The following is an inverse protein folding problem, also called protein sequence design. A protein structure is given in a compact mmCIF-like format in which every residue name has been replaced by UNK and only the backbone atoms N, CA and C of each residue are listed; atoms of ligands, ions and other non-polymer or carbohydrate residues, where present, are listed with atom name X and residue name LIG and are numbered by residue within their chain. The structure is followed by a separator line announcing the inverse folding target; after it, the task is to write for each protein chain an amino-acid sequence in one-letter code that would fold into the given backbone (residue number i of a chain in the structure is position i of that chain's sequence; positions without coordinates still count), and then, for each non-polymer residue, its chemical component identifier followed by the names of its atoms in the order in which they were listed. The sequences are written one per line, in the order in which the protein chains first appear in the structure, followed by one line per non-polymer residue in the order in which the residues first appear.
data_IF_306216869414
#
_entry.id   IF_306216869414
#
_cell.length_a   1.000
_cell.length_b   1.000
_cell.length_c   1.000
_cell.angle_alpha   90.00
_cell.angle_beta   90.00
_cell.angle_gamma   90.00
#
_symmetry.space_group_name_H-M   'P 1'
#
loop_
_entity.id
_entity.type
_entity.pdbx_description
1 polymer ?
#
# COMPACT_ATOMS: atom_id res chain seq x y z
N UNK A 1 -31.26 1.12 -5.97
CA UNK A 1 -30.34 2.22 -6.27
C UNK A 1 -29.70 3.32 -5.75
N UNK A 2 -28.54 4.29 -6.11
CA UNK A 2 -28.34 4.81 -5.63
C UNK A 2 -29.10 6.37 -6.32
N UNK A 3 -29.62 6.96 -5.84
CA UNK A 3 -29.37 8.27 -5.92
C UNK A 3 -28.65 9.72 -5.99
N UNK A 4 -27.81 9.82 -4.68
CA UNK A 4 -27.03 11.24 -4.50
C UNK A 4 -26.34 10.61 -2.67
N UNK A 5 -25.79 11.81 -2.85
CA UNK A 5 -25.63 11.94 -0.78
C UNK A 5 -26.25 13.13 -0.21
N UNK A 6 -26.35 13.03 0.94
CA UNK A 6 -26.73 13.86 2.06
C UNK A 6 -25.89 14.42 2.60
N UNK A 7 -25.72 15.55 2.90
CA UNK A 7 -24.01 16.03 3.27
C UNK A 7 -24.86 16.36 5.06
N UNK A 8 -23.84 16.94 5.91
CA UNK A 8 -24.17 17.12 7.07
C UNK A 8 -24.96 18.27 7.84
N UNK A 9 -25.22 19.32 6.44
CA UNK A 9 -26.09 20.28 6.40
C UNK A 9 -27.17 20.11 5.83
N UNK A 10 -27.43 19.13 5.86
CA UNK A 10 -29.13 18.45 5.49
C UNK A 10 -29.07 18.73 3.80
N UNK A 11 -27.78 19.48 2.73
CA UNK A 11 -28.02 19.69 1.59
C UNK A 11 -27.77 18.20 0.66
N UNK A 12 -28.47 18.08 -0.43
CA UNK A 12 -28.46 17.56 -1.63
C UNK A 12 -28.37 16.79 -2.49
N UNK A 13 -27.11 15.97 -3.00
CA UNK A 13 -26.36 16.13 -3.94
C UNK A 13 -26.84 15.05 -4.74
N UNK A 14 -27.09 15.40 -5.94
CA UNK A 14 -27.81 14.00 -7.11
C UNK A 14 -26.87 13.34 -7.65
N UNK A 15 -26.77 12.11 -7.80
CA UNK A 15 -25.82 11.41 -8.50
C UNK A 15 -26.80 10.24 -9.06
N UNK A 16 -25.89 9.73 -9.99
CA UNK A 16 -26.36 8.00 -10.68
C UNK A 16 -25.28 7.00 -9.93
N UNK A 17 -23.93 7.72 -9.77
CA UNK A 17 -23.11 6.43 -8.96
C UNK A 17 -22.05 7.52 -8.00
N UNK A 18 -22.21 6.81 -7.09
CA UNK A 18 -21.22 7.21 -5.90
C UNK A 18 -20.15 6.55 -5.63
N UNK A 19 -19.30 7.12 -4.96
CA UNK A 19 -17.93 6.33 -4.55
C UNK A 19 -17.85 6.14 -3.27
N UNK A 20 -17.49 5.08 -2.27
CA UNK A 20 -17.43 5.60 -0.55
C UNK A 20 -15.70 5.22 -0.62
N UNK A 21 -14.93 6.17 0.10
CA UNK A 21 -13.57 6.06 0.13
C UNK A 21 -13.67 6.43 1.58
N UNK A 22 -13.90 5.65 2.76
CA UNK A 22 -13.91 6.20 4.07
C UNK A 22 -13.03 6.20 4.79
N UNK A 23 -11.70 5.51 4.39
CA UNK A 23 -10.59 5.04 5.10
C UNK A 23 -10.95 3.99 6.42
N UNK A 24 -10.21 5.15 7.38
CA UNK A 24 -10.82 4.01 8.53
C UNK A 24 -11.36 5.23 9.31
N UNK A 25 -12.24 6.05 8.74
CA UNK A 25 -13.12 6.60 9.66
C UNK A 25 -14.66 6.34 10.05
N UNK A 26 -15.29 5.54 9.30
CA UNK A 26 -16.20 4.59 9.49
C UNK A 26 -16.64 3.51 10.60
N UNK A 27 -17.24 4.85 11.93
CA UNK A 27 -17.48 4.30 13.09
C UNK A 27 -15.64 4.09 13.83
N UNK A 28 -14.96 5.22 13.58
CA UNK A 28 -13.28 4.86 13.51
C UNK A 28 -13.48 5.27 15.42
N UNK A 29 -12.42 4.23 15.95
CA UNK A 29 -11.97 4.51 17.59
C UNK A 29 -10.49 4.47 17.61
N UNK A 30 -9.70 5.40 18.48
CA UNK A 30 -8.41 5.40 18.40
C UNK A 30 -8.22 4.67 20.04
N UNK A 31 -7.03 4.03 20.18
CA UNK A 31 -6.39 3.22 21.48
C UNK A 31 -5.37 3.67 21.46
N UNK A 32 -5.22 3.80 22.66
CA UNK A 32 -3.77 4.38 23.70
C UNK A 32 -3.68 3.68 24.79
N UNK A 33 -3.22 2.67 24.65
CA UNK A 33 -3.54 2.07 25.81
C UNK A 33 -4.67 1.40 26.68
N UNK A 34 -5.06 1.84 27.76
CA UNK A 34 -6.92 1.84 27.96
C UNK A 34 -7.40 2.63 28.04
N UNK A 35 -6.92 4.23 26.88
CA UNK A 35 -7.75 5.18 26.81
C UNK A 35 -8.06 4.81 25.29
N UNK A 36 -9.51 5.30 25.17
CA UNK A 36 -10.16 5.23 23.97
C UNK A 36 -10.99 5.93 23.65
N UNK A 37 -10.96 6.32 22.65
CA UNK A 37 -11.76 7.70 21.57
C UNK A 37 -12.42 7.76 20.50
N UNK A 38 -13.66 7.73 20.44
CA UNK A 38 -13.82 8.18 19.07
C UNK A 38 -12.82 9.20 18.07
N UNK A 39 -12.86 8.83 16.77
CA UNK A 39 -11.89 9.29 16.07
C UNK A 39 -11.57 8.18 14.47
N UNK A 40 -11.73 9.11 13.61
CA UNK A 40 -11.10 8.64 11.87
C UNK A 40 -9.88 8.48 12.27
N UNK A 41 -8.98 9.57 12.62
CA UNK A 41 -7.58 9.42 12.71
C UNK A 41 -7.17 10.98 13.86
N UNK A 42 -6.02 10.77 14.16
CA UNK A 42 -5.73 11.52 15.39
C UNK A 42 -5.84 12.93 15.38
N UNK A 43 -6.96 13.51 15.98
CA UNK A 43 -7.67 14.82 16.00
C UNK A 43 -9.08 15.07 14.48
N UNK A 44 -9.28 14.08 14.27
CA UNK A 44 -10.39 14.13 13.34
C UNK A 44 -11.65 13.24 13.97
N UNK A 45 -12.76 13.81 13.44
CA UNK A 45 -13.91 12.94 14.05
C UNK A 45 -14.23 11.46 13.22
N UNK A 46 -14.93 10.84 13.82
CA UNK A 46 -15.64 9.38 13.11
C UNK A 46 -16.51 9.89 11.80
N UNK A 47 -16.75 9.07 11.00
CA UNK A 47 -18.21 9.07 10.48
C UNK A 47 -19.32 8.01 10.61
N UNK A 48 -20.39 8.16 11.64
CA UNK A 48 -21.18 7.68 12.02
C UNK A 48 -22.53 7.43 11.77
N UNK A 49 -23.17 8.66 11.42
CA UNK A 49 -24.42 8.43 10.44
C UNK A 49 -24.19 8.04 9.24
N UNK A 50 -22.68 8.01 8.30
CA UNK A 50 -22.89 7.67 7.15
C UNK A 50 -22.77 5.48 7.64
N UNK A 51 -22.34 5.32 8.47
CA UNK A 51 -22.39 3.79 8.87
C UNK A 51 -23.45 3.16 9.54
N UNK A 52 -24.24 4.07 10.13
CA UNK A 52 -25.54 3.73 10.54
C UNK A 52 -26.82 3.95 8.71
N UNK A 53 -26.23 4.24 7.89
CA UNK A 53 -26.87 4.03 6.53
C UNK A 53 -26.24 3.43 5.55
N UNK A 54 -24.95 3.03 5.72
CA UNK A 54 -24.72 1.44 5.46
C UNK A 54 -25.06 0.23 6.03
N UNK A 55 -25.47 0.46 7.19
CA UNK A 55 -26.30 -1.02 8.13
C UNK A 55 -27.46 -0.92 7.20
N UNK A 56 -28.34 -0.01 6.97
CA UNK A 56 -29.62 -0.42 6.42
C UNK A 56 -29.90 -1.18 4.78
N UNK A 57 -28.28 -1.28 4.37
CA UNK A 57 -27.94 -2.19 3.11
C UNK A 57 -27.87 -3.36 3.10
N UNK A 58 -27.94 -4.00 4.59
CA UNK A 58 -28.10 -5.50 4.76
C UNK A 58 -26.52 -6.26 4.39
N UNK A 59 -25.58 -5.50 4.60
CA UNK A 59 -24.14 -5.77 4.08
C UNK A 59 -23.37 -6.39 5.54
N UNK A 60 -22.98 -7.37 5.10
CA UNK A 60 -22.15 -8.04 6.12
C UNK A 60 -20.87 -7.11 6.64
N UNK A 61 -20.34 -6.09 8.01
CA UNK A 61 -19.64 -5.77 8.64
C UNK A 61 -18.74 -6.40 9.36
N UNK A 62 -17.59 -5.86 9.27
CA UNK A 62 -16.54 -6.49 10.21
C UNK A 62 -15.87 -5.41 10.85
N UNK A 63 -14.87 -5.75 11.67
CA UNK A 63 -13.84 -4.54 12.01
C UNK A 63 -12.30 -5.30 12.19
N UNK A 64 -11.95 -3.99 11.83
CA UNK A 64 -10.08 -4.02 11.57
C UNK A 64 -9.49 -3.18 12.19
N UNK A 65 -8.20 -3.34 12.70
CA UNK A 65 -7.48 -2.45 13.31
C UNK A 65 -6.21 -2.44 12.52
N UNK A 66 -5.66 -1.10 12.59
CA UNK A 66 -4.14 -0.74 12.34
C UNK A 66 -3.75 -0.08 12.96
N UNK A 67 -2.63 -0.01 13.19
CA UNK A 67 -1.17 0.39 14.03
C UNK A 67 -0.17 1.82 13.67
N UNK A 68 -0.14 2.90 14.33
CA UNK A 68 0.69 3.68 13.38
C UNK A 68 1.81 4.01 14.75
N UNK A 69 3.60 4.03 14.69
CA UNK A 69 4.44 4.67 15.61
C UNK A 69 3.83 6.03 16.36
N UNK A 70 4.74 6.32 17.21
CA UNK A 70 4.49 7.32 17.82
C UNK A 70 5.78 8.72 16.69
N UNK A 71 5.44 9.57 16.90
CA UNK A 71 6.20 10.58 16.16
C UNK A 71 7.10 11.21 17.20
N UNK A 72 8.54 10.69 16.22
CA UNK A 72 9.20 11.90 17.17
C UNK A 72 9.75 12.96 16.65
N UNK A 73 10.43 14.22 17.45
CA UNK A 73 11.85 15.22 17.04
C UNK A 73 12.70 14.77 16.50
N UNK A 74 12.89 15.19 15.60
CA UNK A 74 14.34 14.70 14.83
C UNK A 74 15.49 15.32 15.68
N UNK A 75 15.03 16.71 16.12
CA UNK A 75 16.09 17.28 16.37
C UNK A 75 16.53 16.58 17.83
N UNK A 76 16.07 15.95 18.37
CA UNK A 76 16.42 15.74 19.45
C UNK A 76 16.83 13.70 19.58
N UNK A 77 17.03 13.44 18.54
CA UNK A 77 17.77 12.02 18.30
C UNK A 77 19.32 12.48 17.61
N UNK A 78 20.12 11.66 18.48
CA UNK A 78 21.61 11.02 18.31
C UNK A 78 21.96 10.58 16.89
N UNK A 79 21.90 11.80 16.02
CA UNK A 79 22.05 10.96 14.29
C UNK A 79 23.58 10.52 14.35
N UNK A 80 24.70 11.02 15.16
CA UNK A 80 25.83 10.99 14.94
C UNK A 80 25.86 9.54 15.07
N UNK A 81 25.13 8.71 16.43
CA UNK A 81 25.34 7.17 16.81
C UNK A 81 24.92 6.09 15.60
N UNK A 82 24.00 6.66 14.46
CA UNK A 82 23.10 5.51 13.49
C UNK A 82 24.08 5.25 12.30
N UNK A 83 23.68 4.60 11.87
CA UNK A 83 23.50 4.23 10.23
C UNK A 83 22.82 4.98 9.78
N UNK A 84 23.58 5.60 8.64
CA UNK A 84 22.62 5.95 7.61
C UNK A 84 21.99 5.11 6.47
N UNK A 85 21.15 4.81 6.16
CA UNK A 85 20.75 4.51 4.39
C UNK A 85 20.10 5.85 3.65
N UNK A 86 21.20 6.23 2.31
CA UNK A 86 20.76 6.82 1.00
C UNK A 86 19.68 6.59 -0.02
N UNK A 87 19.71 6.87 -0.51
CA UNK A 87 18.55 6.17 -1.70
C UNK A 87 19.86 5.69 -2.66
N UNK A 88 19.16 5.15 -3.89
CA UNK A 88 19.90 4.43 -5.08
C UNK A 88 21.02 5.85 -5.44
N UNK A 89 22.32 5.79 -5.83
CA UNK A 89 22.91 6.81 -6.44
C UNK A 89 21.75 6.68 -7.99
N UNK A 90 21.02 6.29 -8.53
CA UNK A 90 20.83 6.62 -9.87
C UNK A 90 19.30 5.88 -9.38
N UNK A 91 18.01 6.66 -9.39
CA UNK A 91 16.81 6.49 -8.28
C UNK A 91 16.02 5.51 -9.86
N UNK A 92 15.02 4.50 -9.68
CA UNK A 92 13.95 4.55 -10.07
C UNK A 92 12.77 5.02 -9.75
N UNK A 93 12.21 5.50 -11.01
CA UNK A 93 11.40 6.56 -11.22
C UNK A 93 9.69 5.71 -11.07
N UNK A 94 8.91 5.90 -10.14
CA UNK A 94 7.53 5.16 -10.52
C UNK A 94 6.85 5.26 -11.89
N UNK A 95 7.04 6.63 -12.02
CA UNK A 95 5.77 7.35 -13.21
C UNK A 95 6.52 7.59 -14.78
N UNK A 96 6.35 6.35 -15.96
CA UNK A 96 7.21 6.21 -16.98
C UNK A 96 7.27 7.78 -17.80
N UNK A 97 7.12 8.64 -17.35
CA UNK A 97 7.18 9.89 -17.96
C UNK A 97 7.98 10.50 -17.11
N UNK A 98 8.42 10.47 -15.26
CA UNK A 98 9.05 10.99 -14.94
C UNK A 98 10.86 10.95 -15.46
N UNK A 99 11.49 11.79 -15.24
CA UNK A 99 12.76 12.00 -16.19
C UNK A 99 14.04 11.87 -15.18
N UNK A 100 13.55 12.41 -14.03
CA UNK A 100 14.54 12.52 -12.60
C UNK A 100 13.74 12.74 -11.46
N UNK A 101 13.97 12.49 -10.01
CA UNK A 101 13.54 13.04 -8.82
C UNK A 101 12.96 14.71 -8.90
N UNK A 102 12.13 14.70 -8.53
CA UNK A 102 11.56 16.12 -8.39
C UNK A 102 12.07 16.87 -6.78
N UNK A 103 12.12 15.79 -5.94
CA UNK A 103 12.81 16.14 -4.46
C UNK A 103 13.99 15.84 -4.48
N UNK A 104 14.53 16.33 -3.53
CA UNK A 104 15.71 16.49 -2.70
C UNK A 104 15.93 15.47 -2.11
N UNK A 105 16.86 14.56 -2.47
CA UNK A 105 16.91 13.05 -1.39
C UNK A 105 17.81 13.48 -0.64
N UNK A 106 16.88 12.30 0.37
CA UNK A 106 17.33 12.32 1.73
C UNK A 106 17.86 10.89 2.28
N UNK A 107 18.49 10.77 3.14
CA UNK A 107 18.60 9.55 3.59
C UNK A 107 17.75 9.37 4.64
N UNK A 108 17.51 7.70 5.19
CA UNK A 108 16.74 7.44 6.44
C UNK A 108 17.90 7.29 7.52
N UNK A 109 17.41 7.44 8.59
CA UNK A 109 17.96 6.08 9.85
C UNK A 109 17.92 5.18 9.95
N UNK A 110 18.92 4.07 10.50
CA UNK A 110 19.00 3.15 11.26
C UNK A 110 18.95 2.62 12.60
N UNK A 111 18.44 1.85 12.92
CA UNK A 111 18.41 1.57 14.45
C UNK A 111 17.42 0.43 15.18
N UNK A 112 17.61 -0.36 15.78
CA UNK A 112 17.12 -1.47 16.74
C UNK A 112 16.72 -1.61 18.16
N UNK A 113 15.93 -2.18 18.33
CA UNK A 113 15.36 -2.41 19.85
C UNK A 113 16.19 -3.39 19.99
N UNK A 114 16.28 -3.17 21.35
CA UNK A 114 17.04 -4.05 22.72
C UNK A 114 16.40 -5.03 22.99
N UNK A 115 16.73 -5.71 24.09
CA UNK A 115 16.52 -6.86 25.37
C UNK A 115 15.65 -5.95 26.62
N UNK A 116 16.33 -4.73 26.94
CA UNK A 116 15.96 -3.58 27.01
C UNK A 116 14.19 -3.44 27.08
N UNK A 117 14.42 -2.96 25.66
CA UNK A 117 12.97 -1.78 24.95
C UNK A 117 11.89 -3.55 25.48
N UNK A 118 12.56 -4.63 24.69
CA UNK A 118 11.62 -5.70 24.80
C UNK A 118 11.10 -6.06 26.16
N UNK A 119 12.10 -6.07 27.32
CA UNK A 119 11.55 -6.42 29.00
C UNK A 119 10.72 -4.85 29.40
N UNK A 120 10.88 -3.94 28.49
CA UNK A 120 9.57 -2.71 29.25
C UNK A 120 8.28 -2.96 28.44
N UNK A 121 8.53 -3.37 27.23
CA UNK A 121 7.01 -3.76 26.80
C UNK A 121 6.25 -4.91 27.05
N UNK A 122 7.05 -5.91 27.55
CA UNK A 122 6.87 -7.58 28.30
C UNK A 122 5.76 -7.09 29.07
N UNK A 123 6.63 -6.18 30.38
CA UNK A 123 6.14 -5.81 31.56
C UNK A 123 5.25 -5.08 31.57
N UNK A 124 4.22 -4.79 30.28
CA UNK A 124 3.49 -3.95 30.19
C UNK A 124 2.41 -4.35 29.18
N UNK A 125 2.51 -5.19 28.78
CA UNK A 125 1.65 -6.02 27.22
C UNK A 125 0.48 -5.84 27.91
N UNK A 126 -0.37 -6.19 29.13
CA UNK A 126 -1.66 -6.51 29.89
C UNK A 126 -1.97 -4.83 29.37
N UNK A 127 -1.52 -3.43 29.63
CA UNK A 127 -1.77 -2.19 29.12
C UNK A 127 -2.27 -2.14 27.64
N UNK A 128 -1.39 -3.21 26.77
CA UNK A 128 -1.93 -2.43 25.37
C UNK A 128 -3.75 -2.75 25.18
N UNK A 129 -3.65 -1.93 24.39
CA UNK A 129 -5.06 -2.22 24.01
C UNK A 129 -5.63 -3.63 23.32
N UNK A 130 -4.38 -3.91 22.73
CA UNK A 130 -4.84 -5.48 22.18
C UNK A 130 -4.98 -6.49 23.34
N UNK A 131 -4.00 -6.64 23.94
CA UNK A 131 -4.05 -7.70 24.83
C UNK A 131 -4.87 -7.45 26.33
N UNK A 132 -5.28 -5.91 26.60
CA UNK A 132 -6.09 -5.36 27.64
C UNK A 132 -7.35 -5.75 27.36
N UNK A 133 -7.61 -6.55 26.15
CA UNK A 133 -9.08 -7.15 25.71
C UNK A 133 -9.87 -5.60 24.92
N UNK A 134 -9.43 -4.78 24.93
CA UNK A 134 -10.19 -2.90 24.58
C UNK A 134 -10.13 -2.99 23.13
N UNK A 135 -9.80 -4.29 21.82
CA UNK A 135 -10.21 -3.80 20.94
C UNK A 135 -10.64 -5.73 20.38
N UNK A 136 -11.78 -5.05 19.48
CA UNK A 136 -12.49 -6.06 18.86
C UNK A 136 -12.02 -6.81 17.57
N UNK A 137 -11.26 -5.49 16.57
CA UNK A 137 -10.66 -5.81 15.61
C UNK A 137 -9.77 -6.46 15.27
N UNK A 138 -9.89 -7.46 14.44
CA UNK A 138 -8.64 -7.97 13.85
C UNK A 138 -7.61 -7.38 13.38
N UNK A 139 -5.77 -7.29 13.74
CA UNK A 139 -5.11 -6.50 13.31
C UNK A 139 -4.08 -7.21 12.55
N UNK A 140 -3.37 -7.11 11.54
CA UNK A 140 -2.85 -7.28 10.58
C UNK A 140 -1.66 -8.48 10.81
N UNK A 141 -1.48 -9.87 10.48
CA UNK A 141 -0.65 -10.71 10.95
C UNK A 141 0.86 -10.61 10.85
N UNK A 142 1.36 -9.54 9.40
CA UNK A 142 2.68 -9.70 8.92
C UNK A 142 3.19 -8.41 8.67
N UNK A 143 2.38 -7.27 9.19
CA UNK A 143 2.29 -6.16 9.86
C UNK A 143 2.57 -6.11 11.31
N UNK A 144 2.25 -6.89 11.99
CA UNK A 144 2.32 -6.63 13.71
C UNK A 144 2.52 -5.70 14.30
N UNK A 145 1.67 -4.87 15.46
CA UNK A 145 2.62 -4.03 16.38
C UNK A 145 4.30 -4.44 17.24
N UNK A 146 4.64 -3.66 17.63
CA UNK A 146 5.65 -3.82 18.15
C UNK A 146 5.62 -4.85 19.54
N UNK A 147 4.74 -4.54 20.72
CA UNK A 147 4.16 -5.35 21.10
C UNK A 147 3.71 -7.17 21.05
N UNK A 148 3.16 -7.02 19.78
CA UNK A 148 2.99 -8.67 19.02
C UNK A 148 3.86 -9.18 18.53
N UNK A 149 5.10 -8.18 17.90
CA UNK A 149 6.78 -8.86 17.20
C UNK A 149 7.47 -9.16 18.19
N UNK A 150 7.20 -8.75 19.63
CA UNK A 150 8.46 -9.19 20.66
C UNK A 150 7.28 -10.54 21.55
N UNK A 151 5.99 -10.40 21.34
CA UNK A 151 5.37 -11.69 21.85
C UNK A 151 5.53 -12.98 20.61
N UNK A 152 5.50 -12.82 19.76
CA UNK A 152 5.75 -13.94 18.34
C UNK A 152 7.01 -14.34 18.07
N UNK A 153 8.06 -13.09 18.27
CA UNK A 153 9.27 -13.86 17.68
C UNK A 153 10.37 -13.63 18.79
N UNK A 154 9.32 -14.12 20.26
CA UNK A 154 10.41 -13.97 21.37
C UNK A 154 11.77 -14.02 21.85
N UNK A 155 12.20 -15.26 20.48
CA UNK A 155 14.02 -15.40 20.22
C UNK A 155 14.71 -14.76 19.69
N UNK A 156 14.31 -13.21 19.00
CA UNK A 156 14.72 -12.51 18.55
C UNK A 156 15.21 -11.53 20.07
N UNK A 157 16.76 -11.56 19.76
CA UNK A 157 16.95 -10.08 20.33
C UNK A 157 17.02 -8.63 20.39
N UNK A 158 16.41 -8.36 18.96
CA UNK A 158 16.78 -7.14 18.29
C UNK A 158 15.55 -7.17 17.19
N UNK A 159 15.29 -6.05 16.47
CA UNK A 159 14.04 -5.66 15.47
C UNK A 159 14.79 -4.51 14.79
N UNK A 160 14.89 -4.39 13.56
CA UNK A 160 15.18 -3.17 13.02
C UNK A 160 14.00 -2.16 13.02
N UNK A 161 14.39 -1.03 12.88
CA UNK A 161 13.80 0.24 12.88
C UNK A 161 14.49 1.14 11.64
N UNK A 162 13.68 1.38 10.80
CA UNK A 162 13.91 2.76 10.19
C UNK A 162 13.43 4.32 10.47
N UNK A 163 14.30 4.98 10.56
CA UNK A 163 13.86 6.55 11.01
C UNK A 163 13.74 7.40 9.91
N UNK A 164 12.76 7.64 9.65
CA UNK A 164 12.75 7.87 7.77
C UNK A 164 11.94 9.49 8.26
N UNK A 165 12.00 10.33 8.06
CA UNK A 165 11.79 11.90 8.14
C UNK A 165 10.74 12.03 6.65
N UNK A 166 9.35 12.72 7.84
CA UNK A 166 8.31 12.67 7.23
C UNK A 166 8.20 13.51 5.75
N UNK A 167 9.34 14.76 6.16
CA UNK A 167 9.27 15.63 4.68
C UNK A 167 10.85 16.67 4.57
N UNK A 168 10.88 17.91 4.14
CA UNK A 168 12.04 18.23 3.56
C UNK A 168 12.37 19.20 4.92
N UNK A 169 10.96 19.95 4.88
CA UNK A 169 11.36 21.22 6.18
C UNK A 169 10.85 20.89 7.14
N UNK A 170 10.64 19.78 8.17
CA UNK A 170 9.85 19.61 8.76
C UNK A 170 10.46 18.17 10.09
N UNK A 171 10.92 18.60 11.01
CA UNK A 171 11.67 17.88 12.38
C UNK A 171 10.72 16.20 12.32
N UNK A 172 9.45 16.29 12.11
CA UNK A 172 8.65 14.80 12.16
C UNK A 172 9.55 13.66 12.30
N UNK A 173 9.66 13.04 12.81
CA UNK A 173 10.25 11.85 12.23
C UNK A 173 9.33 10.25 12.20
N UNK A 174 9.35 9.74 11.29
CA UNK A 174 8.77 7.99 11.47
C UNK A 174 9.19 7.02 11.95
N UNK A 175 9.16 6.71 12.90
CA UNK A 175 10.07 5.32 12.97
C UNK A 175 9.50 4.43 13.07
N UNK A 176 9.38 3.58 11.91
CA UNK A 176 8.98 2.54 10.74
C UNK A 176 8.94 1.43 12.00
N UNK A 177 8.49 0.44 12.27
CA UNK A 177 8.77 -0.58 12.85
C UNK A 177 8.47 -1.22 13.97
N UNK A 178 8.05 0.13 14.82
CA UNK A 178 7.49 0.27 16.06
C UNK A 178 5.88 0.71 15.84
N UNK A 179 5.35 0.47 15.63
CA UNK A 179 3.64 0.64 15.82
C UNK A 179 3.41 0.29 16.85
N UNK A 180 2.44 1.02 17.75
CA UNK A 180 2.24 0.46 18.65
C UNK A 180 0.65 0.57 19.35
N UNK A 181 0.21 0.27 20.18
CA UNK A 181 -1.08 0.88 20.89
C UNK A 181 -0.42 0.79 22.27
N UNK A 182 0.20 0.87 23.12
CA UNK A 182 0.56 1.19 24.62
C UNK A 182 0.26 2.55 25.26
N UNK A 183 0.47 2.45 26.34
CA UNK A 183 -0.20 3.95 26.63
C UNK A 183 1.39 4.61 27.04
N UNK A 184 1.26 5.93 26.40
CA UNK A 184 1.99 6.82 26.54
C UNK A 184 3.60 6.99 27.04
N UNK A 185 2.93 6.76 28.50
CA UNK A 185 4.13 6.74 29.27
C UNK A 185 5.20 5.47 29.01
N UNK A 186 4.61 4.50 28.91
CA UNK A 186 5.24 3.39 28.32
C UNK A 186 5.82 3.29 27.10
N UNK A 187 5.17 4.22 25.91
CA UNK A 187 5.82 4.50 24.84
C UNK A 187 7.29 5.28 25.00
N UNK A 188 6.91 6.31 25.88
CA UNK A 188 8.21 7.09 25.69
C UNK A 188 9.25 6.55 26.86
N UNK A 189 9.06 5.22 27.73
CA UNK A 189 9.83 4.50 28.17
C UNK A 189 11.07 3.29 27.30
N UNK A 190 10.01 3.03 26.37
CA UNK A 190 10.92 1.95 25.55
C UNK A 190 11.78 2.72 24.08
N UNK A 191 10.87 4.02 24.10
CA UNK A 191 11.72 4.69 23.06
C UNK A 191 13.00 5.23 23.20
N UNK A 192 13.07 5.58 24.39
CA UNK A 192 14.39 6.18 25.09
C UNK A 192 15.11 4.89 25.32
N UNK A 193 15.10 3.50 25.14
CA UNK A 193 15.70 2.59 25.88
C UNK A 193 16.63 2.03 24.01
N UNK A 194 16.28 2.68 23.01
CA UNK A 194 16.74 2.45 21.81
C UNK A 194 17.89 2.98 21.49
N UNK A 195 19.05 2.81 21.09
CA UNK A 195 20.27 3.47 20.37
C UNK A 195 19.75 4.81 19.78
N UNK A 196 20.68 5.71 20.07
CA UNK A 196 20.32 7.03 19.34
C UNK A 196 19.05 7.35 19.89
N UNK A 197 17.76 7.61 20.64
CA UNK A 197 16.65 7.87 20.84
C UNK A 197 16.46 8.07 22.05
N UNK A 198 17.71 8.15 22.69
CA UNK A 198 17.89 7.94 24.63
C UNK A 198 16.89 8.95 25.25
N UNK A 199 17.55 10.11 24.29
CA UNK A 199 16.67 11.61 24.60
C UNK A 199 15.54 12.36 23.57
N UNK A 200 15.09 11.07 22.74
CA UNK A 200 14.22 11.44 21.67
C UNK A 200 12.76 11.56 22.45
N UNK A 201 12.21 12.98 22.07
CA UNK A 201 10.89 13.47 22.44
C UNK A 201 9.29 13.11 21.51
N UNK A 202 8.44 12.94 21.97
CA UNK A 202 7.62 12.05 21.09
C UNK A 202 6.36 13.29 21.27
N UNK A 203 6.45 13.83 19.95
CA UNK A 203 5.76 15.03 19.25
C UNK A 203 4.11 14.36 19.15
N UNK A 204 3.80 13.23 18.91
CA UNK A 204 2.46 12.33 19.03
C UNK A 204 2.90 11.19 19.41
N UNK A 205 1.90 10.27 19.71
CA UNK A 205 1.94 9.23 20.76
C UNK A 205 1.41 8.14 19.24
N UNK A 206 2.52 6.76 19.52
CA UNK A 206 1.03 6.00 18.32
C UNK A 206 0.23 5.22 19.32
N UNK A 207 -0.29 4.82 18.14
CA UNK A 207 -1.81 4.63 18.69
C UNK A 207 -2.32 3.43 17.28
N UNK A 208 -3.47 2.98 17.87
CA UNK A 208 -4.46 2.27 17.58
C UNK A 208 -5.75 2.47 16.79
N UNK A 209 -5.97 2.25 14.99
CA UNK A 209 -7.21 3.07 14.91
C UNK A 209 -8.24 1.38 14.77
N UNK A 210 -9.15 1.46 15.52
CA UNK A 210 -10.18 0.21 15.33
C UNK A 210 -10.77 1.12 14.00
N UNK A 211 -11.93 0.13 12.64
CA UNK A 211 -12.59 0.80 12.21
C UNK A 211 -13.56 0.09 11.45
N UNK A 212 -14.87 0.15 10.69
CA UNK A 212 -15.61 -0.71 9.62
C UNK A 212 -14.83 -0.78 8.61
N UNK A 213 -15.01 -2.11 8.05
CA UNK A 213 -15.15 -2.39 6.61
C UNK A 213 -16.25 -3.30 6.22
N UNK A 214 -16.60 -3.74 5.18
CA UNK A 214 -17.74 -4.03 4.55
C UNK A 214 -16.85 -5.24 3.96
N UNK A 215 -17.69 -6.79 3.90
CA UNK A 215 -16.48 -7.70 3.50
C UNK A 215 -16.70 -7.60 1.77
N UNK A 216 -15.70 -7.85 1.43
CA UNK A 216 -15.75 -6.88 -0.38
C UNK A 216 -15.85 -8.46 -1.12
N UNK A 217 -16.58 -9.38 -0.76
CA UNK A 217 -17.37 -10.37 -1.67
C UNK A 217 -18.50 -9.68 -1.73
N UNK A 218 -19.25 -8.72 -1.43
CA UNK A 218 -20.22 -8.23 -1.08
C UNK A 218 -20.42 -7.48 -2.83
N UNK A 219 -18.46 -7.14 -3.21
CA UNK A 219 -18.62 -6.67 -4.58
C UNK A 219 -18.59 -7.23 -5.86
N UNK A 220 -18.31 -6.91 -6.73
CA UNK A 220 -18.32 -7.32 -8.22
C UNK A 220 -16.74 -6.63 -8.64
N UNK A 221 -16.30 -7.05 -9.69
CA UNK A 221 -14.65 -6.80 -10.15
C UNK A 221 -14.44 -5.15 -10.35
N UNK A 222 -15.83 -4.65 -10.92
CA UNK A 222 -15.72 -3.14 -11.00
C UNK A 222 -16.01 -2.56 -9.71
N UNK A 223 -15.74 -3.17 -8.38
CA UNK A 223 -16.01 -2.60 -6.77
C UNK A 223 -17.71 -1.92 -6.79
N UNK A 224 -18.51 -2.35 -7.81
CA UNK A 224 -19.57 -2.13 -7.30
C UNK A 224 -20.45 -3.16 -6.49
N UNK A 225 -21.23 -2.52 -5.95
CA UNK A 225 -21.88 -3.59 -4.31
C UNK A 225 -23.17 -4.23 -5.49
N UNK A 226 -22.92 -5.52 -5.77
CA UNK A 226 -24.08 -6.11 -6.39
C UNK A 226 -25.47 -5.86 -5.98
N UNK A 227 -25.59 -5.82 -4.90
CA UNK A 227 -27.31 -5.34 -4.26
C UNK A 227 -27.68 -3.70 -4.25
N UNK A 228 -26.82 -2.98 -4.47
CA UNK A 228 -26.78 -1.61 -4.37
C UNK A 228 -26.28 -0.78 -6.02
N UNK A 229 -27.13 -0.70 -6.76
CA UNK A 229 -26.94 -0.29 -8.24
C UNK A 229 -26.06 1.13 -7.85
N UNK A 230 -24.83 1.41 -8.61
CA UNK A 230 -24.53 2.82 -8.51
C UNK A 230 -23.95 2.96 -6.96
N UNK A 231 -23.63 1.92 -5.96
CA UNK A 231 -22.35 2.56 -5.64
C UNK A 231 -21.45 1.38 -5.26
N UNK A 232 -20.14 2.09 -5.23
CA UNK A 232 -19.03 1.52 -5.53
C UNK A 232 -18.32 1.86 -4.11
N UNK A 233 -17.57 1.09 -3.65
CA UNK A 233 -16.65 1.07 -2.14
C UNK A 233 -15.13 0.55 -2.52
N UNK A 234 -14.40 1.74 -2.29
CA UNK A 234 -12.57 1.38 -2.60
C UNK A 234 -12.10 1.92 -1.42
N UNK A 235 -10.79 1.49 -1.16
CA UNK A 235 -9.75 1.48 -0.47
C UNK A 235 -9.72 0.31 0.89
N UNK A 236 -9.17 1.30 2.27
CA UNK A 236 -9.87 0.77 3.61
C UNK A 236 -11.33 -0.25 3.96
N UNK A 237 -12.45 0.36 3.32
CA UNK A 237 -13.27 0.08 3.46
C UNK A 237 -13.77 -1.04 3.26
N UNK A 238 -13.23 -1.70 1.91
CA UNK A 238 -12.74 -3.15 1.56
C UNK A 238 -11.68 -3.82 2.44
N UNK A 239 -11.59 -3.83 3.37
CA UNK A 239 -10.50 -4.02 4.27
C UNK A 239 -9.10 -4.39 3.86
N UNK A 240 -8.21 -3.75 2.87
CA UNK A 240 -7.08 -3.22 2.45
C UNK A 240 -6.46 -2.40 3.66
N UNK A 241 -5.34 -2.37 3.27
CA UNK A 241 -4.49 -1.41 4.16
C UNK A 241 -3.06 -1.37 3.36
N UNK A 242 -2.90 0.13 2.70
CA UNK A 242 -2.00 0.46 2.16
C UNK A 242 -2.66 1.93 1.49
N UNK A 243 -1.48 2.51 0.73
CA UNK A 243 -2.23 3.93 0.08
C UNK A 243 -1.87 3.50 -1.59
N UNK A 244 -1.20 2.31 -1.91
CA UNK A 244 -1.23 1.53 -3.12
C UNK A 244 -2.15 0.31 -3.31
N UNK A 245 -2.64 -0.26 -2.49
CA UNK A 245 -4.11 -0.80 -2.39
C UNK A 245 -5.43 0.07 -2.86
N UNK A 246 -5.18 0.90 -1.90
CA UNK A 246 -6.33 1.81 -1.99
C UNK A 246 -6.80 2.92 -3.31
N UNK A 247 -5.47 3.16 -3.74
CA UNK A 247 -5.39 3.43 -5.39
C UNK A 247 -5.53 2.95 -6.23
N UNK A 248 -5.29 2.05 -6.05
CA UNK A 248 -5.48 0.93 -7.42
C UNK A 248 -6.97 0.46 -7.23
N UNK A 249 -7.97 0.72 -6.22
CA UNK A 249 -9.52 0.67 -6.14
C UNK A 249 -9.92 1.73 -6.37
N UNK A 250 -9.03 2.78 -5.88
CA UNK A 250 -10.03 4.24 -6.46
C UNK A 250 -9.74 4.27 -7.60
N UNK A 251 -8.89 3.79 -8.42
CA UNK A 251 -8.88 3.92 -9.87
C UNK A 251 -9.69 3.05 -10.59
N UNK A 252 -9.78 1.78 -10.09
CA UNK A 252 -11.02 0.99 -10.96
C UNK A 252 -12.37 1.32 -10.57
N UNK A 253 -12.84 1.84 -9.43
CA UNK A 253 -14.48 2.57 -9.08
C UNK A 253 -14.35 3.77 -9.64
N UNK A 254 -13.53 4.12 -9.86
CA UNK A 254 -13.66 5.59 -10.92
C UNK A 254 -13.81 5.37 -12.14
N UNK A 255 -13.45 4.30 -12.96
CA UNK A 255 -12.94 4.39 -14.21
C UNK A 255 -14.11 3.79 -14.64
N UNK A 256 -15.27 2.45 -13.47
CA UNK A 256 -16.22 1.33 -13.31
C UNK A 256 -17.72 2.74 -13.35
N UNK A 257 -17.16 3.15 -11.88
CA UNK A 257 -18.75 4.37 -12.40
C UNK A 257 -18.72 5.36 -13.59
N UNK A 258 -17.51 5.53 -14.19
CA UNK A 258 -17.76 6.61 -15.57
C UNK A 258 -17.79 5.47 -16.25
N UNK A 259 -17.70 4.85 -17.14
CA UNK A 259 -17.92 3.79 -17.87
C UNK A 259 -19.53 3.42 -17.46
N UNK A 260 -20.45 3.15 -16.25
CA UNK A 260 -21.30 3.03 -16.16
C UNK A 260 -22.44 4.34 -16.48
N UNK A 261 -22.09 5.63 -16.15
CA UNK A 261 -22.38 6.80 -16.08
C UNK A 261 -22.37 7.17 -17.80
N UNK A 262 -21.43 6.36 -18.92
CA UNK A 262 -21.61 7.10 -20.10
C UNK A 262 -22.21 5.75 -21.15
N UNK A 263 -22.55 4.37 -20.53
CA UNK A 263 -23.29 3.48 -20.94
C UNK A 263 -21.95 2.36 -21.91
N UNK A 264 -20.81 2.31 -21.29
CA UNK A 264 -19.78 1.79 -22.02
C UNK A 264 -19.12 0.87 -21.22
N UNK A 265 -18.38 0.19 -21.85
CA UNK A 265 -17.61 -1.25 -21.06
C UNK A 265 -16.85 -0.44 -20.28
N UNK A 266 -16.45 -0.87 -19.58
CA UNK A 266 -15.39 -0.77 -17.95
C UNK A 266 -14.32 -0.94 -17.82
N UNK A 267 -13.61 -1.16 -17.32
CA UNK A 267 -12.30 -1.34 -16.98
C UNK A 267 -12.40 -3.02 -16.87
N UNK A 268 -11.06 -3.81 -17.16
CA UNK A 268 -10.98 -5.11 -17.10
C UNK A 268 -9.80 -5.36 -16.72
N UNK A 269 -9.27 -5.83 -15.25
CA UNK A 269 -7.73 -6.14 -14.95
C UNK A 269 -8.17 -7.83 -14.70
N UNK A 270 -7.08 -8.91 -15.16
CA UNK A 270 -6.87 -9.79 -14.99
C UNK A 270 -5.59 -10.28 -14.24
N UNK A 271 -5.86 -11.74 -13.07
CA UNK A 271 -4.54 -11.90 -12.25
C UNK A 271 -3.26 -12.30 -13.43
N UNK A 272 -3.45 -12.63 -14.18
CA UNK A 272 -2.86 -12.56 -15.61
C UNK A 272 -1.53 -11.32 -16.07
N UNK A 273 -2.56 -10.16 -16.04
CA UNK A 273 -2.19 -8.77 -17.16
C UNK A 273 -2.00 -7.87 -15.48
N UNK A 274 -2.43 -7.78 -14.17
CA UNK A 274 -1.74 -7.13 -13.11
C UNK A 274 -2.03 -7.45 -11.59
N UNK A 275 -1.48 -6.98 -11.09
CA UNK A 275 -1.27 -7.23 -9.15
C UNK A 275 -2.58 -6.77 -8.97
N UNK A 276 -3.40 -5.32 -9.68
CA UNK A 276 -4.69 -4.79 -9.72
C UNK A 276 -5.24 -5.97 -9.84
N UNK A 277 -5.58 -6.64 -10.99
CA UNK A 277 -6.52 -7.99 -10.85
C UNK A 277 -6.07 -8.94 -10.20
N UNK A 278 -4.91 -9.30 -9.53
CA UNK A 278 -4.76 -10.23 -8.17
C UNK A 278 -5.38 -9.24 -7.41
N UNK A 279 -5.01 -8.34 -6.70
CA UNK A 279 -5.47 -7.69 -5.80
C UNK A 279 -7.40 -8.27 -5.74
N UNK A 280 -8.53 -7.20 -6.63
CA UNK A 280 -9.79 -7.31 -6.79
C UNK A 280 -10.06 -9.12 -6.82
N UNK A 281 -9.67 -9.82 -7.64
CA UNK A 281 -9.88 -11.29 -7.55
C UNK A 281 -9.45 -11.84 -5.97
N UNK A 282 -8.34 -11.46 -5.33
CA UNK A 282 -8.46 -11.99 -3.83
C UNK A 282 -9.29 -11.74 -3.09
N UNK A 283 -9.69 -10.37 -2.77
CA UNK A 283 -10.67 -9.53 -2.14
C UNK A 283 -11.93 -10.22 -2.30
N UNK A 284 -12.01 -10.31 -3.84
CA UNK A 284 -14.08 -10.54 -3.90
C UNK A 284 -14.19 -12.01 -3.86
N UNK A 285 -13.21 -13.31 -3.89
CA UNK A 285 -13.27 -14.00 -4.05
C UNK A 285 -12.94 -14.66 -2.25
N UNK A 286 -11.93 -14.46 -1.98
CA UNK A 286 -11.71 -14.99 -0.91
C UNK A 286 -12.14 -14.15 0.92
N UNK A 287 -13.05 -12.95 0.68
CA UNK A 287 -12.62 -11.88 1.61
C UNK A 287 -11.70 -11.96 2.63
N UNK A 288 -12.24 -10.46 3.15
CA UNK A 288 -10.11 -10.73 4.55
C UNK A 288 -10.58 -11.04 5.36
N UNK A 289 -9.91 -11.83 6.30
CA UNK A 289 -9.72 -11.85 7.89
C UNK A 289 -9.09 -11.38 8.46
N UNK A 290 -7.96 -10.35 7.76
CA UNK A 290 -7.38 -9.58 8.51
C UNK A 290 -7.05 -8.21 7.73
N UNK A 291 -6.66 -6.96 7.55
CA UNK A 291 -6.59 -6.32 6.43
C UNK A 291 -5.50 -6.57 5.65
N UNK A 292 -5.64 -6.59 3.94
CA UNK A 292 -5.19 -7.21 3.22
C UNK A 292 -3.98 -5.97 3.08
N UNK A 293 -2.95 -6.70 2.42
CA UNK A 293 -1.62 -6.48 1.57
C UNK A 293 -1.55 -7.07 0.61
N UNK A 294 -0.86 -6.57 -0.44
CA UNK A 294 -0.51 -6.76 -1.70
C UNK A 294 1.08 -7.87 -1.44
N UNK A 295 2.18 -7.92 -0.61
CA UNK A 295 2.93 -8.40 0.03
C UNK A 295 2.62 -9.71 0.26
N UNK A 296 1.18 -10.12 0.84
CA UNK A 296 1.03 -11.62 1.11
C UNK A 296 0.44 -12.39 0.07
N UNK A 297 0.13 -11.11 -1.26
CA UNK A 297 -0.09 -12.02 -2.35
C UNK A 297 0.32 -13.17 -2.95
N UNK A 298 -0.38 -13.98 -3.71
CA UNK A 298 0.28 -14.91 -4.68
C UNK A 298 0.40 -14.50 -5.86
N UNK A 299 0.84 -14.01 -6.88
CA UNK A 299 0.83 -13.83 -8.03
C UNK A 299 1.68 -15.07 -8.90
N UNK A 300 1.05 -15.72 -9.69
CA UNK A 300 1.37 -17.16 -9.86
C UNK A 300 2.17 -16.33 -11.79
N UNK A 301 1.91 -15.28 -12.28
CA UNK A 301 2.59 -14.41 -13.49
C UNK A 301 3.70 -13.76 -12.66
N UNK A 302 4.33 -13.46 -11.87
CA UNK A 302 5.33 -13.11 -11.01
C UNK A 302 6.28 -12.38 -12.46
N UNK A 303 6.72 -13.16 -12.96
CA UNK A 303 7.94 -13.03 -14.11
C UNK A 303 7.33 -12.08 -15.50
N UNK A 304 5.89 -11.87 -15.54
CA UNK A 304 5.05 -11.33 -16.19
C UNK A 304 5.20 -10.15 -15.64
N UNK A 305 4.51 -10.18 -14.31
CA UNK A 305 4.25 -9.17 -13.80
C UNK A 305 5.14 -7.87 -12.80
N UNK A 306 5.78 -7.66 -14.06
CA UNK A 306 7.08 -6.23 -13.50
C UNK A 306 6.84 -5.56 -13.55
N UNK A 307 7.48 -4.39 -12.83
CA UNK A 307 7.07 -2.80 -12.62
C UNK A 307 8.02 -2.40 -13.99
N UNK A 308 8.57 -2.80 -14.78
CA UNK A 308 9.52 -2.16 -15.98
C UNK A 308 8.61 -2.44 -17.01
N UNK A 309 7.33 -3.12 -16.96
CA UNK A 309 6.81 -3.14 -18.52
C UNK A 309 5.28 -3.20 -17.77
N UNK A 310 4.83 -2.63 -16.54
CA UNK A 310 3.40 -2.46 -16.26
C UNK A 310 2.69 -1.40 -17.31
N UNK A 311 3.05 -0.35 -18.19
CA UNK A 311 3.21 0.39 -19.53
C UNK A 311 2.21 -0.61 -20.08
N UNK A 312 3.27 -1.42 -21.17
CA UNK A 312 3.23 -2.24 -22.06
C UNK A 312 1.50 -2.68 -21.68
N UNK A 313 1.93 -3.57 -20.94
CA UNK A 313 0.30 -4.43 -19.94
C UNK A 313 -0.65 -3.50 -19.94
N UNK A 314 -1.17 -2.44 -19.54
CA UNK A 314 -1.69 -1.58 -18.86
C UNK A 314 -1.88 -0.16 -19.83
N UNK A 315 -1.34 0.43 -20.58
CA UNK A 315 -1.47 1.69 -21.21
C UNK A 315 -2.11 1.40 -22.38
N UNK A 316 -2.08 0.34 -22.83
CA UNK A 316 -3.63 0.25 -23.98
C UNK A 316 -4.89 -0.04 -23.40
N UNK A 317 -4.79 -0.63 -22.88
CA UNK A 317 -6.58 -0.59 -21.86
C UNK A 317 -6.83 0.80 -21.45
N UNK A 318 -5.91 2.06 -21.06
CA UNK A 318 -6.36 3.19 -20.64
C UNK A 318 -6.78 3.84 -22.02
N UNK A 319 -5.95 3.63 -22.95
CA UNK A 319 -6.20 4.83 -24.36
C UNK A 319 -7.66 3.95 -24.68
N UNK A 320 -7.88 2.80 -24.75
CA UNK A 320 -9.39 2.19 -24.89
C UNK A 320 -10.28 3.47 -23.88
N UNK A 321 -10.20 3.14 -22.86
CA UNK A 321 -10.89 3.52 -22.03
C UNK A 321 -10.62 4.95 -22.11
N UNK A 322 -10.06 5.72 -22.80
CA UNK A 322 -10.07 7.27 -22.51
C UNK A 322 -9.43 7.60 -21.49
N UNK A 323 -8.56 7.34 -20.60
CA UNK A 323 -8.09 7.68 -19.31
C UNK A 323 -6.21 8.05 -19.40
N UNK A 324 -6.25 7.63 -20.75
CA UNK A 324 -4.64 8.31 -21.19
C UNK A 324 -4.70 9.49 -21.92
N UNK A 325 -3.69 10.49 -20.94
CA UNK A 325 -3.98 12.01 -21.58
C UNK A 325 -2.42 11.85 -22.77
N UNK A 326 -2.62 12.59 -23.47
CA UNK A 326 -1.58 13.00 -25.35
C UNK A 326 -0.31 12.87 -24.64
N UNK A 327 0.23 13.73 -23.64
CA UNK A 327 1.73 13.28 -23.44
C UNK A 327 2.12 11.75 -23.07
N UNK A 328 1.53 11.01 -22.15
CA UNK A 328 1.24 9.41 -21.57
C UNK A 328 1.53 9.09 -23.65
N UNK A 329 0.58 8.88 -24.13
CA UNK A 329 0.05 8.32 -25.51
C UNK A 329 1.68 8.45 -26.45
N UNK A 330 2.08 9.64 -26.72
CA UNK A 330 3.30 9.57 -27.23
C UNK A 330 4.55 9.01 -26.79
N UNK A 331 4.80 9.31 -25.49
CA UNK A 331 5.80 8.94 -24.39
C UNK A 331 5.63 7.33 -24.93
N UNK A 332 4.05 6.53 -24.98
CA UNK A 332 4.12 4.54 -24.86
C UNK A 332 4.45 4.96 -26.29
N UNK A 333 4.02 5.31 -26.97
CA UNK A 333 4.04 4.85 -28.76
C UNK A 333 6.11 4.87 -28.92
N UNK A 334 6.23 6.13 -29.25
CA UNK A 334 7.58 6.26 -29.28
C UNK A 334 8.44 4.88 -28.21
N UNK A 335 8.26 5.02 -27.24
CA UNK A 335 9.00 3.37 -26.08
C UNK A 335 8.38 2.16 -26.73
N UNK A 336 6.86 1.90 -27.62
CA UNK A 336 6.92 0.68 -28.12
C UNK A 336 7.73 0.72 -29.74
N UNK A 337 7.61 1.78 -30.30
CA UNK A 337 8.34 1.72 -31.75
C UNK A 337 9.64 1.71 -31.59
N UNK A 338 10.25 1.98 -30.58
CA UNK A 338 11.95 1.47 -30.16
C UNK A 338 12.26 0.09 -30.09
N UNK A 339 11.27 -0.42 -28.90
CA UNK A 339 11.03 -1.70 -28.39
C UNK A 339 10.53 -2.71 -29.99
N UNK A 340 10.11 -2.50 -31.00
CA UNK A 340 9.61 -2.85 -31.95
C UNK A 340 10.63 -2.76 -33.38
N UNK A 341 10.70 -1.83 -33.08
CA UNK A 341 12.50 -2.03 -33.67
C UNK A 341 13.42 -2.58 -33.25
N UNK A 342 14.31 -2.74 -32.53
CA UNK A 342 14.89 -3.06 -31.77
C UNK A 342 15.15 -4.54 -31.83
N UNK A 343 13.68 -5.26 -30.94
CA UNK A 343 13.45 -6.76 -31.35
C UNK A 343 13.45 -7.22 -33.00
N UNK A 344 12.98 -6.59 -34.08
CA UNK A 344 13.21 -6.72 -35.50
C UNK A 344 14.42 -7.00 -35.79
N UNK A 345 15.57 -5.71 -35.23
CA UNK A 345 16.96 -6.03 -35.61
C UNK A 345 17.72 -7.39 -35.16
N UNK A 346 17.51 -7.43 -33.30
CA UNK A 346 17.87 -8.27 -33.32
C UNK A 346 17.11 -10.05 -33.47
N UNK A 347 16.20 -10.01 -33.91
CA UNK A 347 15.66 -11.01 -35.18
C UNK A 347 16.02 -10.82 -36.86
N UNK A 348 16.79 -9.91 -37.46
CA UNK A 348 16.92 -10.03 -38.89
C UNK A 348 17.89 -10.69 -39.32
N UNK A 349 19.09 -11.12 -38.26
CA UNK A 349 20.01 -11.85 -39.17
C UNK A 349 20.24 -13.28 -37.87
N UNK A 350 20.68 -14.21 -38.47
CA UNK A 350 20.69 -14.81 -37.66
C UNK A 350 22.40 -15.43 -38.06
N UNK A 351 22.77 -15.98 -37.11
CA UNK A 351 24.50 -16.04 -36.89
C UNK A 351 25.11 -17.38 -36.45
N UNK A 352 25.93 -18.04 -36.91
CA UNK A 352 26.92 -19.55 -36.77
C UNK A 352 27.58 -19.19 -35.52
N UNK A 353 27.88 -20.72 -34.61
CA UNK A 353 28.50 -20.06 -33.59
C UNK A 353 30.03 -19.65 -33.80
N UNK A 354 30.38 -19.46 -34.81
CA UNK A 354 31.68 -19.54 -35.14
C UNK A 354 31.98 -17.76 -35.51
N UNK A 355 30.79 -17.83 -36.07
CA UNK A 355 30.79 -15.92 -36.57
C UNK A 355 30.16 -15.15 -35.54
N UNK A 356 30.01 -15.94 -34.20
CA UNK A 356 29.82 -15.15 -32.87
C UNK A 356 30.84 -15.21 -32.13
N UNK A 357 31.35 -16.67 -32.06
CA UNK A 357 32.84 -16.57 -31.22
C UNK A 357 33.48 -15.51 -31.99
N UNK A 358 33.78 -14.78 -33.38
CA UNK A 358 34.61 -14.13 -33.91
C UNK A 358 34.36 -12.26 -33.72
N UNK A 359 33.25 -12.59 -33.24
CA UNK A 359 32.44 -11.27 -32.56
C UNK A 359 32.62 -11.11 -31.32
N UNK A 360 33.09 -11.81 -30.38
CA UNK A 360 33.61 -11.79 -29.04
C UNK A 360 32.16 -12.45 -27.94
N UNK A 361 31.28 -13.35 -28.96
CA UNK A 361 30.34 -13.98 -27.84
C UNK A 361 30.50 -15.32 -27.73
N UNK A 362 30.58 -16.00 -26.96
CA UNK A 362 30.75 -17.45 -26.40
C UNK A 362 29.24 -18.31 -26.20
N UNK A 363 29.32 -19.07 -27.19
CA UNK A 363 28.09 -19.65 -27.55
C UNK A 363 28.71 -21.44 -27.92
N UNK A 364 27.39 -22.07 -27.16
CA UNK A 364 28.18 -23.60 -27.54
C UNK A 364 27.81 -24.00 -29.46
N UNK A 365 29.09 -24.95 -29.81
CA UNK A 365 29.55 -24.91 -30.80
C UNK A 365 29.01 -26.32 -31.59
N UNK A 366 27.41 -25.77 -31.68
CA UNK A 366 26.37 -26.97 -31.92
C UNK A 366 26.41 -27.28 -33.35
N UNK A 367 26.90 -25.96 -34.24
CA UNK A 367 26.64 -25.87 -35.42
C UNK A 367 25.04 -25.13 -35.97
N UNK A 368 24.34 -24.87 -34.75
CA UNK A 368 23.20 -24.01 -34.76
C UNK A 368 22.88 -22.72 -35.33
N UNK A 369 22.24 -22.01 -35.93
CA UNK A 369 22.51 -20.86 -36.15
C UNK A 369 20.90 -20.37 -34.98
N UNK A 370 21.71 -18.92 -34.53
CA UNK A 370 20.57 -18.68 -33.85
C UNK A 370 20.88 -16.79 -34.12
N UNK A 371 19.91 -16.48 -33.84
CA UNK A 371 19.82 -14.95 -34.00
C UNK A 371 20.51 -13.86 -32.56
N UNK A 372 20.32 -12.56 -32.95
CA UNK A 372 20.77 -11.86 -31.13
C UNK A 372 20.07 -11.79 -30.37
N UNK A 373 18.80 -12.17 -30.98
CA UNK A 373 17.70 -12.28 -30.01
C UNK A 373 17.33 -13.81 -28.66
N UNK A 374 17.80 -14.76 -29.17
CA UNK A 374 18.00 -15.70 -29.12
C UNK A 374 19.22 -15.80 -28.31
N UNK A 375 20.57 -15.42 -28.00
CA UNK A 375 21.61 -14.98 -27.38
C UNK A 375 21.18 -14.58 -26.27
N UNK A 376 20.24 -13.35 -26.28
CA UNK A 376 19.94 -12.22 -25.63
C UNK A 376 18.43 -13.20 -24.51
N UNK A 377 17.67 -13.85 -24.62
CA UNK A 377 17.38 -14.56 -23.88
C UNK A 377 17.08 -15.95 -23.69
#
# INVERSE_FOLDING_TARGET
KISGVVLSDASEIRSNSVILTTGTFLRGIIHIGDVSRPGGRMGDKPSVKLAQRIDEFGLSLGRLKTGTPPRLDGTTIDWQGLETQPGDDVPTLFSFLSKEPAARQIACGITYTNEKTHAIIRKNLDRSAMYGGHIDGVGPRYCPSIEDKIVRFSDKASHQIFLEPEGLDVTTIYPNGISTSLPQDVQEAYVRSIAGLENALITQPGYAIEYDYVDPRALDMSLALRNVPGLFLAGQINGTTGYEEASAQGMVAGLSAAAQSLGSDGPSFSRSDSYIGVMLDDLISRGVSEPYRMFTSRAEFRLSLRADNADQRLTPQGIVLGCVGAERYAAFSLKQEKLAKATAQLHADSFTPTQLQAGGIEVTQDGSRRSLYQILS
#
